data_IF_530204009505
#
_entry.id   IF_530204009505
#
_cell.length_a   1.000
_cell.length_b   1.000
_cell.length_c   1.000
_cell.angle_alpha   90.00
_cell.angle_beta   90.00
_cell.angle_gamma   90.00
#
_symmetry.space_group_name_H-M   'P 1'
#
loop_
_entity.id
_entity.type
_entity.pdbx_description
1 polymer ?
#
# COMPACT_ATOMS: atom_id res chain seq x y z
N UNK A 1 53.31 55.47 -31.88
CA UNK A 1 53.28 54.43 -31.65
C UNK A 1 52.25 53.38 -30.78
N UNK A 2 51.41 53.65 -30.48
CA UNK A 2 50.63 52.80 -29.91
C UNK A 2 50.07 51.30 -29.96
N UNK A 3 50.58 50.70 -29.04
CA UNK A 3 50.19 48.91 -29.50
C UNK A 3 48.41 48.81 -28.24
N UNK A 4 47.28 48.26 -29.75
CA UNK A 4 46.18 48.22 -29.09
C UNK A 4 45.93 46.57 -28.10
N UNK A 5 45.56 47.02 -26.79
CA UNK A 5 45.11 45.75 -26.40
C UNK A 5 44.17 44.72 -26.98
N UNK A 6 44.25 43.70 -27.63
CA UNK A 6 43.00 42.77 -27.56
C UNK A 6 42.68 42.22 -26.49
N UNK A 7 41.51 42.74 -25.62
CA UNK A 7 40.91 42.10 -24.62
C UNK A 7 39.96 40.83 -25.18
N UNK A 8 40.86 39.86 -24.41
CA UNK A 8 39.94 37.99 -24.70
C UNK A 8 38.75 37.90 -23.67
N UNK A 9 37.67 38.47 -24.45
CA UNK A 9 36.42 38.05 -23.69
C UNK A 9 36.60 36.56 -23.38
N UNK A 10 36.24 35.97 -22.15
CA UNK A 10 36.10 34.44 -21.53
C UNK A 10 34.82 34.35 -21.41
N UNK A 11 33.75 33.75 -22.45
CA UNK A 11 32.30 33.39 -21.98
C UNK A 11 32.33 32.16 -21.21
N UNK A 12 32.15 32.06 -20.01
CA UNK A 12 31.48 31.08 -18.95
C UNK A 12 30.18 30.70 -19.22
N UNK A 13 30.19 30.09 -19.88
CA UNK A 13 28.53 29.43 -19.82
C UNK A 13 28.71 28.14 -18.87
N UNK A 14 27.75 28.66 -17.74
CA UNK A 14 27.54 28.24 -16.55
C UNK A 14 26.19 27.24 -16.86
N UNK A 15 26.34 25.89 -17.00
CA UNK A 15 25.72 24.56 -17.19
C UNK A 15 24.71 24.66 -15.74
N UNK A 16 23.55 25.11 -16.15
CA UNK A 16 22.23 24.73 -15.05
C UNK A 16 21.71 23.15 -15.20
N UNK A 17 22.52 22.36 -14.19
CA UNK A 17 21.90 21.36 -14.16
C UNK A 17 20.17 21.73 -13.16
N UNK A 18 19.24 21.03 -14.28
CA UNK A 18 18.01 20.86 -13.17
C UNK A 18 17.89 19.87 -12.36
N UNK A 19 17.19 20.30 -11.60
CA UNK A 19 17.10 18.61 -10.55
C UNK A 19 15.82 17.15 -11.06
N UNK A 20 16.27 16.24 -11.03
CA UNK A 20 15.89 15.14 -11.65
C UNK A 20 14.77 14.98 -10.42
N UNK A 21 13.99 15.44 -10.18
CA UNK A 21 12.77 15.74 -8.70
C UNK A 21 11.42 14.23 -9.24
N UNK A 22 11.24 14.27 -10.76
CA UNK A 22 10.24 13.33 -10.85
C UNK A 22 10.41 11.84 -10.83
N UNK A 23 11.68 11.31 -10.79
CA UNK A 23 11.36 9.86 -10.54
C UNK A 23 11.58 9.27 -9.13
N UNK A 24 12.31 10.01 -8.59
CA UNK A 24 12.09 9.31 -6.87
C UNK A 24 10.44 9.11 -6.51
N UNK A 25 9.69 10.20 -6.89
CA UNK A 25 8.07 9.70 -6.43
C UNK A 25 7.56 8.87 -6.87
N UNK A 26 7.58 8.14 -8.16
CA UNK A 26 7.47 7.44 -9.12
C UNK A 26 7.65 5.88 -8.73
N UNK A 27 8.68 5.68 -8.63
CA UNK A 27 9.34 4.91 -8.01
C UNK A 27 9.20 4.08 -6.40
N UNK A 28 8.67 4.86 -5.92
CA UNK A 28 7.89 4.75 -4.52
C UNK A 28 6.56 4.65 -4.34
N UNK A 29 5.49 5.25 -4.94
CA UNK A 29 3.99 4.33 -5.53
C UNK A 29 3.73 3.46 -5.75
N UNK A 30 5.01 2.83 -7.00
CA UNK A 30 5.23 1.34 -7.87
C UNK A 30 5.63 0.64 -6.66
N UNK A 31 6.50 0.68 -5.71
CA UNK A 31 6.96 -0.37 -4.32
C UNK A 31 5.85 -0.78 -3.64
N UNK A 32 5.20 0.72 -3.27
CA UNK A 32 4.10 0.63 -2.59
C UNK A 32 2.65 -0.32 -2.87
N UNK A 33 2.34 -0.11 -4.29
CA UNK A 33 1.29 -1.08 -5.24
C UNK A 33 2.15 -2.44 -4.86
N UNK A 34 3.25 -3.14 -5.50
CA UNK A 34 3.75 -4.19 -5.31
C UNK A 34 3.87 -4.88 -3.89
N UNK A 35 3.79 -4.02 -3.07
CA UNK A 35 3.80 -4.26 -1.50
C UNK A 35 2.40 -4.86 -0.84
N UNK A 36 1.63 -4.08 -1.43
CA UNK A 36 -0.54 -4.40 -1.30
C UNK A 36 -0.50 -5.35 -1.96
N UNK A 37 0.45 -6.04 -3.08
CA UNK A 37 0.19 -6.69 -4.09
C UNK A 37 0.18 -8.29 -3.46
N UNK A 38 1.74 -8.17 -2.80
CA UNK A 38 2.30 -9.27 -1.95
C UNK A 38 1.74 -9.71 -1.25
N UNK A 39 1.49 -8.83 -0.76
CA UNK A 39 0.65 -8.87 1.38
C UNK A 39 -0.89 -9.53 0.84
N UNK A 40 -1.48 -9.43 -0.49
CA UNK A 40 -2.78 -9.51 -0.27
C UNK A 40 -2.57 -11.16 -0.87
N UNK A 41 -2.08 -11.31 -1.91
CA UNK A 41 -1.72 -13.09 -2.34
C UNK A 41 -1.12 -13.90 -1.59
N UNK A 42 -0.29 -13.51 -0.32
CA UNK A 42 0.31 -14.07 0.59
C UNK A 42 -0.67 -14.58 1.90
N UNK A 43 -1.79 -13.30 1.88
CA UNK A 43 -2.70 -13.51 3.17
C UNK A 43 -4.15 -13.18 2.86
N UNK A 44 -4.37 -12.95 1.86
CA UNK A 44 -5.90 -12.87 1.41
C UNK A 44 -6.41 -13.62 0.49
N UNK A 45 -5.30 -13.51 -0.56
CA UNK A 45 -6.03 -14.39 -2.02
C UNK A 45 -6.29 -16.00 -1.58
N UNK A 46 -5.99 -16.94 -0.21
CA UNK A 46 -6.83 -17.76 -0.06
C UNK A 46 -8.15 -17.76 0.32
N UNK A 47 -8.90 -16.86 1.09
CA UNK A 47 -9.83 -16.79 0.97
C UNK A 47 -10.96 -15.93 -0.01
N UNK A 48 -10.16 -14.96 -0.45
CA UNK A 48 -11.10 -13.84 -1.49
C UNK A 48 -10.72 -13.81 -2.78
N UNK A 49 -9.57 -14.88 -2.83
CA UNK A 49 -9.25 -15.46 -4.30
C UNK A 49 -8.22 -14.72 -5.04
N UNK A 50 -7.23 -14.65 -5.99
CA UNK A 50 -6.32 -14.07 -6.64
C UNK A 50 -7.05 -12.87 -7.24
N UNK A 51 -8.14 -13.04 -7.43
CA UNK A 51 -8.78 -11.59 -8.27
C UNK A 51 -9.43 -11.27 -7.15
N UNK A 52 -9.95 -11.11 -5.92
CA UNK A 52 -10.47 -10.46 -5.20
C UNK A 52 -12.37 -10.65 -4.83
N UNK A 53 -12.67 -12.01 -6.02
CA UNK A 53 -14.23 -11.95 -6.29
C UNK A 53 -14.63 -13.33 -5.02
N UNK A 54 -13.89 -13.13 -3.95
CA UNK A 54 -14.68 -13.94 -3.07
C UNK A 54 -14.24 -15.46 -2.87
N UNK A 55 -13.94 -16.14 -4.01
CA UNK A 55 -13.53 -17.19 -4.92
C UNK A 55 -11.93 -18.09 -4.18
N UNK A 56 -11.84 -17.60 -3.34
CA UNK A 56 -10.20 -18.55 -2.80
C UNK A 56 -10.49 -20.00 -2.08
N UNK A 57 -9.50 -20.65 -2.23
CA UNK A 57 -9.82 -22.24 -2.24
C UNK A 57 -10.57 -22.50 -0.64
N UNK A 58 -9.95 -21.65 0.28
CA UNK A 58 -10.61 -21.78 1.63
C UNK A 58 -11.60 -21.74 1.95
N UNK A 59 -12.61 -20.89 0.84
CA UNK A 59 -14.37 -21.18 1.37
C UNK A 59 -15.23 -22.01 1.74
N UNK A 60 -14.51 -23.18 1.33
CA UNK A 60 -15.15 -24.62 1.41
C UNK A 60 -14.96 -24.92 2.97
N UNK A 61 -14.09 -23.87 3.76
CA UNK A 61 -14.00 -24.55 5.49
C UNK A 61 -14.69 -23.03 5.90
N UNK A 62 -14.77 -22.43 5.18
CA UNK A 62 -15.32 -21.15 6.13
C UNK A 62 -17.43 -21.47 6.24
N UNK A 63 -17.83 -21.02 7.46
CA UNK A 63 -19.08 -20.93 7.25
C UNK A 63 -19.94 -19.77 6.93
N UNK A 64 -18.95 -19.09 6.12
CA UNK A 64 -19.85 -17.91 5.28
C UNK A 64 -18.24 -17.32 4.47
N UNK A 65 -18.91 -17.63 3.10
CA UNK A 65 -18.35 -17.05 1.91
C UNK A 65 -17.35 -15.55 2.08
N UNK A 66 -16.50 -15.35 2.07
CA UNK A 66 -15.49 -14.43 2.07
C UNK A 66 -15.89 -13.83 0.65
N UNK A 67 -15.98 -12.36 1.25
CA UNK A 67 -16.21 -11.00 0.69
C UNK A 67 -15.75 -10.99 -1.05
N UNK A 68 -16.93 -10.84 -1.53
CA UNK A 68 -16.01 -10.15 -3.12
C UNK A 68 -16.03 -8.63 -2.90
N UNK A 69 -14.25 -8.19 -3.04
CA UNK A 69 -13.32 -7.20 -3.07
C UNK A 69 -13.53 -6.23 -4.08
N UNK A 70 -14.08 -6.69 -5.21
CA UNK A 70 -14.34 -5.93 -6.31
C UNK A 70 -15.49 -5.24 -6.64
N UNK A 71 -16.88 -5.17 -6.23
CA UNK A 71 -17.79 -4.32 -5.76
C UNK A 71 -17.68 -3.77 -4.87
N UNK A 72 -16.59 -3.13 -3.72
CA UNK A 72 -16.92 -2.55 -2.44
C UNK A 72 -17.63 -0.86 -3.17
N UNK A 73 -16.70 -0.45 -3.95
CA UNK A 73 -17.05 0.94 -4.49
C UNK A 73 -18.10 0.74 -5.40
N UNK A 74 -19.10 0.46 -5.61
CA UNK A 74 -20.22 -0.15 -6.48
C UNK A 74 -21.38 -0.07 -5.42
N UNK A 75 -20.79 -0.66 -3.54
CA UNK A 75 -22.09 -0.90 -3.51
C UNK A 75 -22.02 0.00 -2.51
N UNK A 76 -21.16 1.14 -2.67
CA UNK A 76 -21.02 2.20 -1.38
C UNK A 76 -20.99 3.82 -2.63
N UNK A 77 -22.07 3.53 -3.39
CA UNK A 77 -22.30 4.67 -4.17
C UNK A 77 -21.23 5.56 -5.23
N UNK A 78 -20.56 4.61 -5.70
CA UNK A 78 -19.34 4.37 -6.73
C UNK A 78 -17.94 5.02 -6.04
N UNK A 79 -17.94 4.94 -4.83
CA UNK A 79 -17.11 5.87 -4.15
C UNK A 79 -16.17 4.17 -3.58
N UNK A 80 -15.19 4.44 -3.47
CA UNK A 80 -14.18 3.36 -2.42
C UNK A 80 -14.15 3.64 -0.86
N UNK A 81 -14.96 2.69 -0.25
CA UNK A 81 -14.87 2.88 1.50
C UNK A 81 -13.81 2.39 1.90
N UNK A 82 -12.58 3.33 1.59
CA UNK A 82 -11.08 3.39 2.55
C UNK A 82 -11.55 2.88 4.26
N UNK A 83 -11.79 4.24 4.83
CA UNK A 83 -11.64 4.02 6.27
C UNK A 83 -12.44 2.69 6.84
N UNK A 84 -13.88 2.04 5.81
CA UNK A 84 -14.60 0.99 6.33
C UNK A 84 -13.31 -0.23 5.43
N UNK A 85 -13.07 -0.15 4.94
CA UNK A 85 -11.45 -1.71 4.58
C UNK A 85 -10.84 -1.31 5.46
N UNK A 86 -9.84 -0.13 5.74
CA UNK A 86 -8.83 -0.03 6.74
C UNK A 86 -9.30 -0.74 8.22
N UNK A 87 -10.53 -0.37 8.52
CA UNK A 87 -11.23 -0.30 9.86
C UNK A 87 -11.05 -2.14 9.83
N UNK A 88 -11.48 -2.89 8.98
CA UNK A 88 -11.65 -4.74 8.71
C UNK A 88 -10.47 -4.98 9.13
N UNK A 89 -9.88 -4.56 8.03
CA UNK A 89 -8.30 -5.31 8.20
C UNK A 89 -7.11 -5.03 9.34
N UNK A 90 -7.79 -3.57 9.88
CA UNK A 90 -6.98 -3.33 10.71
C UNK A 90 -7.19 -3.97 12.25
N UNK A 91 -9.03 -4.28 12.37
CA UNK A 91 -9.52 -5.23 13.46
C UNK A 91 -10.36 -3.76 14.21
N UNK A 92 -10.21 -2.66 13.68
CA UNK A 92 -10.62 -2.04 14.56
C UNK A 92 -12.35 -1.58 14.11
N UNK A 93 -12.64 -2.45 13.01
CA UNK A 93 -14.00 -2.23 13.15
C UNK A 93 -14.48 -3.47 12.69
N UNK A 94 -15.72 -4.55 13.59
CA UNK A 94 -16.29 -5.76 13.15
C UNK A 94 -17.07 -5.57 12.47
N UNK A 95 -17.36 -6.61 11.13
CA UNK A 95 -17.72 -6.99 10.28
C UNK A 95 -18.82 -7.65 10.71
N UNK A 96 -19.84 -7.03 10.95
CA UNK A 96 -21.12 -7.71 11.09
C UNK A 96 -21.87 -8.44 10.24
N UNK A 97 -22.09 -9.72 11.12
CA UNK A 97 -22.88 -10.93 10.53
C UNK A 97 -21.70 -12.21 10.20
N UNK A 98 -20.49 -11.93 10.50
CA UNK A 98 -19.48 -13.14 10.55
C UNK A 98 -18.99 -13.20 11.33
N UNK A 99 -19.97 -13.28 12.88
CA UNK A 99 -19.71 -14.52 13.70
C UNK A 99 -18.65 -14.22 14.50
N UNK A 100 -17.86 -15.11 14.71
CA UNK A 100 -16.65 -14.69 16.16
C UNK A 100 -15.50 -15.08 14.68
N UNK A 101 -15.29 -13.56 14.89
CA UNK A 101 -14.25 -13.11 13.33
C UNK A 101 -13.60 -14.52 12.37
N UNK A 102 -14.27 -15.09 11.50
CA UNK A 102 -13.41 -15.52 10.48
C UNK A 102 -11.96 -15.28 9.76
N UNK A 103 -12.24 -13.60 9.55
CA UNK A 103 -11.12 -12.93 9.06
C UNK A 103 -10.14 -12.75 10.00
N UNK A 104 -8.66 -12.54 10.07
CA UNK A 104 -7.83 -12.47 11.03
C UNK A 104 -7.85 -11.11 11.53
N UNK A 105 -7.16 -10.78 12.56
CA UNK A 105 -6.94 -9.18 12.99
C UNK A 105 -5.36 -8.90 12.12
N UNK A 106 -5.21 -8.22 11.12
CA UNK A 106 -4.39 -8.24 10.55
C UNK A 106 -3.54 -7.30 11.16
N UNK A 107 -3.83 -6.54 11.67
CA UNK A 107 -3.31 -5.30 12.87
C UNK A 107 -2.31 -6.17 13.65
N UNK A 108 -2.39 -7.08 14.33
CA UNK A 108 -2.30 -7.80 15.42
C UNK A 108 -1.05 -8.68 14.44
N UNK A 109 -1.31 -9.08 13.82
CA UNK A 109 -0.44 -10.40 13.12
C UNK A 109 0.83 -9.18 12.50
N UNK A 110 0.94 -8.23 11.83
CA UNK A 110 1.90 -7.41 11.34
C UNK A 110 2.53 -6.38 12.77
N UNK A 111 1.68 -6.25 13.87
CA UNK A 111 2.41 -6.04 15.29
C UNK A 111 2.96 -7.19 15.76
N UNK A 112 3.10 -8.29 15.62
CA UNK A 112 3.92 -9.44 15.93
C UNK A 112 4.78 -9.66 14.86
N UNK A 113 4.69 -9.25 13.81
CA UNK A 113 6.00 -9.61 12.43
C UNK A 113 6.73 -8.22 12.68
N UNK A 114 6.84 -7.70 13.38
CA UNK A 114 7.40 -5.63 13.76
C UNK A 114 8.60 -6.51 14.40
N UNK A 115 8.51 -7.05 15.12
CA UNK A 115 10.33 -7.13 15.83
C UNK A 115 10.87 -8.06 15.10
N UNK A 116 10.64 -9.15 13.98
CA UNK A 116 11.57 -9.61 13.05
C UNK A 116 11.75 -8.63 12.23
N UNK A 117 11.18 -7.83 11.29
CA UNK A 117 11.22 -6.89 10.36
C UNK A 117 12.26 -5.48 11.01
N UNK A 118 12.03 -4.80 12.04
CA UNK A 118 12.30 -4.20 12.42
C UNK A 118 14.00 -3.83 13.31
N UNK A 119 14.09 -4.87 13.35
CA UNK A 119 15.34 -5.52 14.43
C UNK A 119 15.30 -5.03 16.03
N UNK A 120 15.89 -5.57 17.03
CA UNK A 120 16.26 -4.91 18.38
C UNK A 120 15.96 -3.53 18.48
N UNK A 121 16.49 -2.91 17.77
CA UNK A 121 16.41 -1.26 18.43
C UNK A 121 15.19 -0.77 17.81
N UNK A 122 14.28 -0.99 17.86
CA UNK A 122 13.17 -0.41 17.00
C UNK A 122 12.09 0.29 18.30
N UNK A 123 11.50 1.74 18.18
CA UNK A 123 10.40 1.84 19.25
C UNK A 123 8.97 1.37 19.01
N UNK A 124 8.33 1.74 19.96
CA UNK A 124 6.55 1.26 19.97
C UNK A 124 6.18 2.22 18.71
N UNK A 125 6.76 3.77 18.37
CA UNK A 125 6.70 4.62 17.00
C UNK A 125 6.53 3.94 16.03
N UNK A 126 7.85 2.95 16.26
CA UNK A 126 8.18 2.50 14.69
C UNK A 126 7.25 0.84 14.43
N UNK A 127 7.13 0.32 15.48
CA UNK A 127 5.90 -0.30 15.23
C UNK A 127 4.70 0.33 14.36
N UNK A 128 3.92 0.70 15.18
CA UNK A 128 2.66 1.32 14.53
C UNK A 128 2.89 2.23 13.31
N UNK A 129 3.86 2.88 12.55
CA UNK A 129 4.11 2.93 11.36
C UNK A 129 4.15 1.83 10.55
N UNK A 130 4.98 0.67 11.18
CA UNK A 130 5.11 -0.52 10.33
C UNK A 130 3.68 -1.14 10.11
N UNK A 131 2.98 -0.97 10.97
CA UNK A 131 1.70 -1.79 10.82
C UNK A 131 0.69 -1.17 10.28
N UNK A 132 0.63 0.18 10.10
CA UNK A 132 0.33 1.26 9.64
C UNK A 132 0.08 0.89 7.56
N UNK A 133 1.52 1.12 7.42
CA UNK A 133 1.91 1.12 6.45
C UNK A 133 1.53 -0.55 5.39
N UNK A 134 1.74 -1.19 6.03
CA UNK A 134 0.90 -2.75 5.64
C UNK A 134 -0.13 -2.70 5.52
N UNK A 135 -1.26 -2.45 6.35
CA UNK A 135 -2.42 -1.89 6.07
C UNK A 135 -2.88 -1.11 4.83
N UNK A 136 -2.45 -0.07 5.19
CA UNK A 136 -2.42 0.94 3.96
C UNK A 136 -2.06 0.84 2.78
N UNK A 137 -0.61 -0.10 2.46
CA UNK A 137 -0.56 -0.92 0.80
C UNK A 137 -1.57 -1.86 0.68
N UNK A 138 -2.20 -2.97 1.86
CA UNK A 138 -2.92 -3.32 0.94
C UNK A 138 -4.67 -2.82 1.23
N UNK A 139 -4.83 -1.62 1.67
CA UNK A 139 -5.67 -0.91 0.98
C UNK A 139 -6.13 -0.19 -0.46
N UNK A 140 -5.25 0.10 -0.71
CA UNK A 140 -4.24 0.81 -1.41
C UNK A 140 -4.51 -0.45 -2.86
N UNK A 141 -3.93 -1.46 -2.79
CA UNK A 141 -4.17 -2.47 -3.85
C UNK A 141 -6.08 -2.58 -3.92
N UNK A 142 -6.50 -3.03 -3.18
CA UNK A 142 -7.83 -3.11 -2.69
C UNK A 142 -8.52 -2.53 -3.90
N UNK A 143 -8.18 -1.27 -3.60
CA UNK A 143 -8.82 0.12 -4.19
C UNK A 143 -8.74 -0.06 -5.59
N UNK A 144 -7.06 -0.64 -6.17
CA UNK A 144 -7.33 -0.40 -7.50
C UNK A 144 -8.06 -2.51 -8.62
N UNK A 145 -8.32 -2.91 -7.58
CA UNK A 145 -9.30 -4.47 -8.17
C UNK A 145 -10.35 -3.98 -8.16
N UNK A 146 -11.31 -2.36 -7.79
CA UNK A 146 -12.68 -2.36 -8.54
C UNK A 146 -13.34 -2.71 -9.28
N UNK A 147 -14.31 -2.96 -9.67
CA UNK A 147 -15.08 -3.59 -10.53
C UNK A 147 -15.64 -2.11 -11.27
N UNK A 148 -15.10 -1.71 -12.83
CA UNK A 148 -15.77 -0.66 -13.08
C UNK A 148 -17.43 -0.80 -13.99
#
# INVERSE_FOLDING_TARGET
MNPLCVGTVVLVATLVAAPALGHAQAANIENYLDTGKLEYQSNCAICHGASGKGDGSFNVLLKKQAADLTVLSKNNGGVFPFNRVYGVISGATDVVGHGPRNMPIWGNYYNDQAASVLGSSYRQVDVRAFVRARILALVEYVSTVQAK
#
